data_IF_502157916436
#
_entry.id   IF_502157916436
#
_cell.length_a   1.000
_cell.length_b   1.000
_cell.length_c   1.000
_cell.angle_alpha   90.00
_cell.angle_beta   90.00
_cell.angle_gamma   90.00
#
_symmetry.space_group_name_H-M   'P 1'
#
loop_
_entity.id
_entity.type
_entity.pdbx_description
1 polymer ?
#
# COMPACT_ATOMS: atom_id res chain seq x y z
N UNK A 1 -20.61 -21.62 -2.49
CA UNK A 1 -19.42 -20.93 -2.46
C UNK A 1 -19.11 -19.99 -1.26
N UNK A 2 -18.02 -20.19 -0.66
CA UNK A 2 -18.05 -19.42 0.27
C UNK A 2 -16.92 -18.33 -0.37
N UNK A 3 -17.58 -17.00 -0.43
CA UNK A 3 -16.52 -15.91 -1.20
C UNK A 3 -15.58 -15.80 -0.31
N UNK A 4 -14.03 -15.74 -0.32
CA UNK A 4 -13.18 -16.17 0.83
C UNK A 4 -13.37 -14.17 0.93
N UNK A 5 -13.67 -13.50 2.33
CA UNK A 5 -13.70 -12.25 2.96
C UNK A 5 -12.21 -11.93 2.80
N UNK A 6 -11.54 -10.96 2.32
CA UNK A 6 -10.28 -9.95 2.37
C UNK A 6 -10.50 -8.40 3.04
N UNK A 7 -9.59 -8.12 3.69
CA UNK A 7 -9.98 -6.62 4.29
C UNK A 7 -8.55 -6.67 3.89
N UNK A 8 -8.78 -4.35 3.02
CA UNK A 8 -7.65 -4.07 2.40
C UNK A 8 -7.37 -3.11 4.20
N UNK A 9 -5.78 -3.43 4.18
CA UNK A 9 -5.07 -2.34 5.42
C UNK A 9 -4.43 -1.63 5.05
N UNK A 10 -4.69 -0.25 4.53
CA UNK A 10 -4.40 0.71 4.14
C UNK A 10 -2.90 1.26 5.47
N UNK A 11 -2.44 2.48 5.21
CA UNK A 11 -0.88 3.00 5.81
C UNK A 11 -1.95 3.27 7.56
N UNK A 12 -1.28 2.33 9.03
CA UNK A 12 -2.25 3.82 9.58
C UNK A 12 -2.11 4.96 9.78
N UNK A 13 -3.35 5.27 10.39
CA UNK A 13 -3.05 6.64 10.69
C UNK A 13 -2.11 7.46 11.63
N UNK A 14 -1.64 6.91 12.82
CA UNK A 14 -0.39 7.38 13.40
C UNK A 14 0.94 7.41 12.88
N UNK A 15 0.88 6.60 11.38
CA UNK A 15 2.09 6.37 10.72
C UNK A 15 1.99 7.90 9.74
N UNK A 16 0.87 7.89 8.94
CA UNK A 16 0.57 9.64 8.27
C UNK A 16 0.40 10.57 9.22
N UNK A 17 0.13 10.61 10.26
CA UNK A 17 0.21 11.57 11.19
C UNK A 17 1.77 11.68 11.58
N UNK A 18 2.29 10.63 11.90
CA UNK A 18 3.89 10.86 12.24
C UNK A 18 4.64 11.60 11.47
N UNK A 19 4.53 11.69 9.60
CA UNK A 19 4.84 11.96 8.58
C UNK A 19 4.86 13.50 8.68
N UNK A 20 3.21 13.83 9.20
CA UNK A 20 2.80 15.13 9.09
C UNK A 20 3.58 15.60 10.24
N UNK A 21 3.78 15.22 11.19
CA UNK A 21 4.81 15.67 12.27
C UNK A 21 6.36 16.21 12.04
N UNK A 22 6.53 15.33 11.24
CA UNK A 22 8.27 15.20 10.86
C UNK A 22 8.01 15.86 9.63
N UNK A 23 7.65 16.25 8.68
CA UNK A 23 8.00 17.39 7.72
C UNK A 23 7.75 18.43 8.06
N UNK A 24 6.73 18.98 9.34
CA UNK A 24 6.75 20.21 9.92
C UNK A 24 8.04 20.23 10.99
N UNK A 25 8.48 19.32 11.60
CA UNK A 25 9.97 19.92 12.24
C UNK A 25 10.85 19.77 11.05
N UNK A 26 11.12 19.10 10.09
CA UNK A 26 12.16 19.34 9.62
C UNK A 26 13.01 18.41 9.01
N UNK A 27 12.26 17.13 9.17
CA UNK A 27 12.85 16.20 8.90
C UNK A 27 14.05 15.76 7.80
N UNK A 28 14.91 15.48 8.02
CA UNK A 28 15.80 15.55 6.70
C UNK A 28 15.38 14.67 5.43
N UNK A 29 14.66 12.90 5.95
CA UNK A 29 14.56 12.22 5.15
C UNK A 29 12.78 12.16 4.66
N UNK A 30 12.15 13.11 4.90
CA UNK A 30 11.03 13.62 4.20
C UNK A 30 10.34 14.83 3.75
N UNK A 31 10.13 14.77 2.39
CA UNK A 31 9.65 15.56 1.19
C UNK A 31 8.47 16.04 1.21
N UNK A 32 8.24 17.33 1.37
CA UNK A 32 7.00 18.17 1.12
C UNK A 32 6.90 18.50 -0.16
N UNK A 33 6.17 17.73 -0.97
CA UNK A 33 5.63 18.01 -2.85
C UNK A 33 4.15 18.82 -3.10
N UNK A 34 4.36 19.08 -4.26
CA UNK A 34 2.89 19.76 -4.93
C UNK A 34 3.25 19.08 -5.64
N UNK A 35 1.82 18.24 -5.80
CA UNK A 35 1.62 17.44 -7.41
C UNK A 35 1.32 18.05 -8.16
N UNK A 36 2.05 17.84 -9.20
CA UNK A 36 2.66 18.67 -10.29
C UNK A 36 2.01 17.58 -11.96
N UNK A 37 1.90 16.06 -12.10
CA UNK A 37 1.25 15.28 -12.91
C UNK A 37 0.33 14.66 -12.24
N UNK A 38 -0.93 14.25 -13.06
CA UNK A 38 -1.73 13.50 -12.66
C UNK A 38 -1.04 11.97 -12.52
N UNK A 39 -1.67 11.09 -11.88
CA UNK A 39 -0.98 9.96 -11.37
C UNK A 39 0.36 9.62 -11.22
N UNK A 40 0.88 10.74 -10.13
CA UNK A 40 2.17 10.39 -9.65
C UNK A 40 2.61 9.95 -8.38
N UNK A 41 1.57 10.35 -7.45
CA UNK A 41 1.34 10.46 -6.02
C UNK A 41 0.45 9.63 -5.59
N UNK A 42 0.14 8.21 -4.95
CA UNK A 42 -0.34 7.78 -4.70
C UNK A 42 -0.68 7.41 -2.73
N UNK A 43 -1.49 8.43 -2.57
CA UNK A 43 -1.88 8.55 -0.99
C UNK A 43 -2.06 6.87 -0.47
N UNK A 44 -1.30 6.48 0.64
CA UNK A 44 -1.60 5.30 1.31
C UNK A 44 -2.41 5.35 2.23
N UNK A 45 -2.88 6.24 2.96
CA UNK A 45 -3.71 6.23 3.64
C UNK A 45 -5.18 6.30 3.07
N UNK A 46 -5.76 7.18 2.46
CA UNK A 46 -6.83 7.07 1.83
C UNK A 46 -7.03 6.46 0.36
N UNK A 47 -5.81 5.50 0.07
CA UNK A 47 -6.17 5.04 -1.14
C UNK A 47 -6.48 5.24 -2.30
N UNK A 48 -5.87 6.66 -2.65
CA UNK A 48 -6.47 7.45 -3.73
C UNK A 48 -5.26 8.32 -4.52
N UNK A 49 -4.95 8.17 -5.91
CA UNK A 49 -4.27 9.45 -6.23
C UNK A 49 -4.32 10.62 -5.94
N UNK A 50 -3.25 11.28 -5.35
CA UNK A 50 -3.25 12.32 -5.21
C UNK A 50 -3.31 13.77 -6.45
N UNK A 51 -4.36 14.78 -6.26
CA UNK A 51 -4.52 15.49 -7.45
C UNK A 51 -3.73 16.64 -7.68
N UNK A 52 -3.76 17.09 -8.65
CA UNK A 52 -3.36 18.53 -8.92
C UNK A 52 -3.23 19.43 -8.32
N UNK A 53 -2.46 19.69 -7.47
CA UNK A 53 -2.19 21.50 -7.13
C UNK A 53 -2.14 20.88 -5.17
N UNK A 54 -2.60 19.30 -5.38
CA UNK A 54 -2.64 19.05 -3.92
C UNK A 54 -0.81 19.03 -2.93
N UNK A 55 -0.65 18.89 -1.79
CA UNK A 55 0.53 18.65 -1.38
C UNK A 55 0.19 17.25 -0.67
N UNK A 56 1.57 16.37 -0.97
CA UNK A 56 1.61 15.14 -0.59
C UNK A 56 3.23 15.31 0.30
N UNK A 57 3.26 14.27 1.51
CA UNK A 57 4.41 13.89 2.00
C UNK A 57 5.29 12.55 1.25
N UNK A 58 6.50 12.66 0.64
CA UNK A 58 7.29 11.56 0.65
C UNK A 58 8.53 11.31 1.86
N UNK A 59 8.27 9.72 1.92
CA UNK A 59 8.76 9.81 2.96
C UNK A 59 9.30 7.81 3.49
N UNK A 60 10.12 7.51 4.17
CA UNK A 60 10.85 6.19 4.29
C UNK A 60 9.91 5.68 4.83
N UNK A 61 9.18 4.60 4.48
CA UNK A 61 8.64 3.17 5.09
C UNK A 61 8.77 1.95 4.91
N UNK A 62 8.82 0.88 5.85
CA UNK A 62 9.36 -0.18 6.10
C UNK A 62 7.95 -1.35 6.02
N UNK A 63 7.12 -1.79 5.01
CA UNK A 63 6.14 -2.51 5.07
C UNK A 63 6.50 -3.79 6.07
N UNK A 64 7.87 -4.51 5.87
CA UNK A 64 8.55 -6.21 6.30
C UNK A 64 8.80 -5.12 7.47
N UNK A 65 8.90 -6.24 8.81
CA UNK A 65 9.59 -5.25 9.95
C UNK A 65 11.28 -6.00 9.33
N UNK A 66 12.25 -4.80 10.30
CA UNK A 66 13.36 -5.13 10.11
C UNK A 66 14.11 -6.99 10.83
N UNK A 67 15.32 -7.32 10.48
CA UNK A 67 15.26 -8.53 10.78
C UNK A 67 15.14 -9.89 9.83
N UNK A 68 14.03 -9.56 8.89
CA UNK A 68 13.94 -10.38 7.82
C UNK A 68 14.59 -10.27 6.42
N UNK A 69 14.71 -11.48 5.91
CA UNK A 69 15.11 -11.29 4.07
C UNK A 69 14.92 -10.05 3.55
N UNK A 70 13.15 -10.13 3.94
CA UNK A 70 12.86 -9.28 3.08
C UNK A 70 12.49 -7.78 3.43
N UNK A 71 13.09 -7.44 4.18
CA UNK A 71 13.22 -6.12 5.11
C UNK A 71 13.50 -4.84 3.91
N UNK A 72 12.69 -3.79 3.50
CA UNK A 72 13.23 -2.79 2.55
C UNK A 72 12.69 -1.49 3.40
N UNK A 73 12.80 -0.10 3.56
CA UNK A 73 12.41 0.48 3.54
C UNK A 73 12.60 1.37 2.12
N UNK A 74 11.76 1.81 1.72
CA UNK A 74 10.98 2.49 0.88
C UNK A 74 10.00 3.56 0.65
N UNK A 75 10.57 4.64 -0.16
CA UNK A 75 9.63 5.88 -0.30
C UNK A 75 7.85 5.28 -0.31
N UNK A 76 7.30 6.31 0.27
CA UNK A 76 5.68 6.58 -0.11
C UNK A 76 5.28 8.00 -0.03
N UNK A 77 4.15 7.76 -0.52
CA UNK A 77 3.28 8.95 -0.46
C UNK A 77 2.13 9.18 0.75
N UNK A 78 1.70 10.26 1.40
CA UNK A 78 0.43 10.44 2.38
C UNK A 78 0.19 11.86 1.83
N UNK A 79 -0.92 12.15 2.04
CA UNK A 79 -1.45 13.30 1.75
C UNK A 79 -0.62 14.52 2.97
N UNK A 80 -0.04 15.55 2.78
CA UNK A 80 0.25 15.82 3.92
C UNK A 80 -1.06 17.05 4.99
N UNK A 81 -2.30 17.42 4.07
CA UNK A 81 -3.71 17.66 4.67
C UNK A 81 -4.60 16.07 5.18
N UNK A 82 -4.96 16.25 6.54
CA UNK A 82 -5.95 14.90 6.92
C UNK A 82 -6.50 14.44 5.85
N UNK A 83 -6.80 13.43 6.00
CA UNK A 83 -7.69 12.30 4.66
C UNK A 83 -8.23 11.24 5.08
N UNK A 84 -9.35 10.80 4.50
CA UNK A 84 -9.77 9.69 5.40
C UNK A 84 -9.24 8.41 5.04
N UNK A 85 -9.24 7.54 6.26
CA UNK A 85 -8.35 6.11 5.56
C UNK A 85 -9.80 5.64 4.93
N UNK A 86 -8.93 4.60 3.51
CA UNK A 86 -9.77 4.08 3.42
C UNK A 86 -10.36 2.58 3.93
N UNK A 87 -11.45 2.19 4.10
CA UNK A 87 -12.50 1.61 5.36
C UNK A 87 -13.23 0.38 4.31
N UNK A 88 -13.24 0.65 3.14
CA UNK A 88 -14.16 -0.74 2.77
C UNK A 88 -13.43 -1.86 2.69
N UNK A 89 -14.96 -3.13 2.89
CA UNK A 89 -14.64 -4.68 3.28
C UNK A 89 -14.94 -5.04 2.16
N UNK A 90 -13.73 -6.15 1.73
CA UNK A 90 -14.54 -6.81 0.64
C UNK A 90 -13.83 -6.17 -0.69
N UNK A 91 -13.40 -5.28 -1.00
CA UNK A 91 -13.54 -3.95 -2.16
C UNK A 91 -12.16 -3.87 -2.32
N UNK A 92 -11.88 -3.79 -3.52
CA UNK A 92 -10.49 -3.67 -4.22
C UNK A 92 -10.37 -2.06 -4.48
N UNK A 93 -9.25 -1.34 -3.99
CA UNK A 93 -9.39 0.36 -3.97
C UNK A 93 -9.21 0.69 -5.92
N UNK A 94 -10.59 1.32 -6.11
CA UNK A 94 -10.58 1.62 -7.53
C UNK A 94 -9.02 1.92 -8.37
N UNK A 95 -8.41 2.85 -7.94
CA UNK A 95 -7.30 3.66 -8.24
C UNK A 95 -6.09 2.63 -8.83
N UNK A 96 -6.21 1.90 -7.96
CA UNK A 96 -5.24 0.73 -8.02
C UNK A 96 -5.38 -0.80 -8.64
N UNK A 97 -6.00 -1.01 -9.54
CA UNK A 97 -6.75 -2.00 -10.50
C UNK A 97 -5.45 -2.38 -11.19
N UNK A 98 -5.06 -1.43 -11.58
CA UNK A 98 -3.96 -2.04 -12.95
C UNK A 98 -2.60 -1.69 -12.51
N UNK A 99 -1.64 -2.37 -13.03
CA UNK A 99 -0.26 -1.90 -12.74
C UNK A 99 0.67 -2.29 -11.57
N UNK A 100 -0.13 -3.09 -10.62
CA UNK A 100 0.36 -3.80 -9.52
C UNK A 100 1.16 -4.83 -9.18
N UNK A 101 1.79 -5.31 -8.57
CA UNK A 101 2.58 -6.63 -7.93
C UNK A 101 1.86 -7.08 -6.80
N UNK A 102 1.02 -8.39 -6.97
CA UNK A 102 0.72 -9.24 -5.37
C UNK A 102 1.91 -9.72 -5.00
N UNK A 103 2.38 -9.73 -3.90
CA UNK A 103 3.30 -11.06 -3.20
C UNK A 103 2.86 -10.93 -1.93
N UNK A 104 2.58 -13.08 -1.92
CA UNK A 104 1.91 -13.26 -0.98
C UNK A 104 2.84 -13.89 -0.01
N UNK A 105 3.45 -13.48 1.56
CA UNK A 105 3.78 -14.05 2.49
C UNK A 105 3.10 -14.97 3.57
N UNK A 106 3.93 -15.81 4.27
CA UNK A 106 3.68 -16.87 5.13
C UNK A 106 3.56 -15.39 6.78
N UNK A 107 3.27 -16.26 7.29
CA UNK A 107 3.20 -15.63 8.98
C UNK A 107 4.87 -15.43 9.28
N UNK A 108 6.00 -15.68 8.70
CA UNK A 108 7.60 -15.33 9.18
C UNK A 108 7.95 -14.46 8.23
N UNK A 109 7.28 -13.49 7.03
CA UNK A 109 7.87 -12.76 6.39
C UNK A 109 8.35 -13.47 4.96
N UNK A 110 8.44 -14.70 4.89
CA UNK A 110 9.02 -14.94 3.79
C UNK A 110 7.74 -15.31 2.26
N UNK A 111 8.37 -14.87 1.44
CA UNK A 111 7.09 -14.56 0.00
C UNK A 111 7.47 -16.40 -0.47
N UNK A 112 5.85 -16.50 -0.77
CA UNK A 112 5.50 -17.77 -0.93
C UNK A 112 4.77 -17.92 -2.44
N UNK A 113 4.27 -17.03 -2.80
CA UNK A 113 3.67 -16.66 -4.06
C UNK A 113 3.67 -15.24 -4.65
N UNK A 114 2.94 -14.59 -5.70
CA UNK A 114 3.53 -13.37 -6.30
C UNK A 114 2.69 -13.63 -7.73
N UNK A 115 2.31 -12.31 -8.04
CA UNK A 115 1.23 -12.12 -9.24
C UNK A 115 1.07 -10.67 -9.73
N UNK A 116 1.41 -10.77 -10.82
CA UNK A 116 1.58 -9.36 -11.90
C UNK A 116 -0.05 -8.88 -11.88
N UNK A 117 -0.29 -8.11 -11.92
CA UNK A 117 -1.65 -7.92 -11.71
C UNK A 117 -1.96 -6.56 -12.96
N UNK A 118 -2.43 -6.99 -14.50
CA UNK A 118 -2.63 -5.99 -15.28
C UNK A 118 -4.25 -6.79 -16.21
N UNK A 119 -5.04 -5.95 -15.94
CA UNK A 119 -6.20 -6.28 -16.47
C UNK A 119 -7.09 -7.53 -16.51
N UNK A 120 -6.40 -7.99 -15.26
CA UNK A 120 -7.64 -9.11 -14.03
C UNK A 120 -8.06 -8.47 -13.30
N UNK A 121 -9.04 -9.36 -12.95
CA UNK A 121 -10.19 -9.17 -11.27
C UNK A 121 -9.00 -9.12 -10.51
N UNK A 122 -8.91 -8.24 -9.72
CA UNK A 122 -7.72 -8.08 -8.12
C UNK A 122 -8.12 -8.86 -7.12
N UNK A 123 -9.81 -8.97 -6.73
CA UNK A 123 -10.80 -9.65 -5.75
C UNK A 123 -10.43 -11.16 -6.26
N UNK A 124 -10.22 -11.59 -7.31
CA UNK A 124 -10.20 -12.96 -8.04
C UNK A 124 -8.66 -13.54 -7.42
N UNK A 125 -7.81 -12.55 -8.18
CA UNK A 125 -6.29 -12.72 -7.30
C UNK A 125 -5.96 -12.87 -6.07
N UNK A 126 -6.88 -12.28 -5.26
CA UNK A 126 -6.30 -12.17 -4.37
C UNK A 126 -7.33 -13.35 -3.57
N UNK A 127 -8.39 -13.71 -4.03
CA UNK A 127 -9.20 -14.74 -3.11
C UNK A 127 -7.47 -16.29 -3.46
N UNK A 128 -7.72 -16.50 -4.53
CA UNK A 128 -6.59 -17.20 -5.16
C UNK A 128 -5.15 -17.51 -4.02
N UNK A 129 -4.53 -16.32 -4.03
CA UNK A 129 -4.01 -16.59 -3.52
C UNK A 129 -4.00 -16.62 -1.68
N UNK A 130 -5.21 -16.25 -1.10
CA UNK A 130 -5.41 -16.68 0.27
C UNK A 130 -6.17 -18.41 0.36
N UNK A 131 -6.17 -19.14 -1.02
CA UNK A 131 -6.71 -20.11 -0.81
C UNK A 131 -5.60 -21.14 -0.32
N UNK A 132 -4.20 -20.89 -0.54
CA UNK A 132 -2.92 -21.50 0.34
C UNK A 132 -3.41 -21.01 1.76
N UNK A 133 -2.94 -21.57 2.82
CA UNK A 133 -3.31 -21.59 3.75
C UNK A 133 -2.35 -20.86 4.85
N UNK A 134 -1.05 -21.35 4.35
CA UNK A 134 0.20 -20.79 4.73
C UNK A 134 0.11 -18.73 4.16
N UNK A 135 -0.28 -18.59 3.58
CA UNK A 135 -0.72 -17.10 3.26
C UNK A 135 -0.93 -16.62 4.29
N UNK A 136 -0.35 -15.58 5.04
CA UNK A 136 -0.59 -14.68 5.88
C UNK A 136 -1.12 -13.82 5.62
N UNK A 137 -0.26 -12.47 4.76
CA UNK A 137 -1.50 -11.12 3.93
C UNK A 137 -0.15 -11.32 3.01
N UNK A 138 -1.13 -10.52 1.65
CA UNK A 138 -0.59 -9.73 0.71
C UNK A 138 -0.20 -8.19 0.62
N UNK A 139 0.54 -8.07 -0.12
CA UNK A 139 1.25 -6.64 -0.21
C UNK A 139 1.20 -6.58 -1.36
N UNK A 140 0.71 -5.25 -1.75
CA UNK A 140 0.53 -4.85 -3.40
C UNK A 140 1.17 -3.64 -3.22
N UNK A 141 2.16 -3.95 -4.23
CA UNK A 141 3.18 -2.52 -5.02
C UNK A 141 3.44 -2.28 -6.29
N UNK A 142 3.53 -1.49 -6.72
CA UNK A 142 3.64 -0.57 -8.12
C UNK A 142 4.85 -1.73 -8.84
N UNK A 143 4.38 -2.05 -10.10
CA UNK A 143 5.10 -2.92 -11.36
C UNK A 143 5.73 -2.33 -11.79
N UNK A 144 6.44 -0.67 -11.67
CA UNK A 144 7.18 -0.11 -12.22
C UNK A 144 8.43 0.52 -11.70
N UNK A 145 7.78 1.37 -9.80
CA UNK A 145 8.42 1.63 -9.35
C UNK A 145 9.02 0.81 -7.79
N UNK A 146 8.33 -0.29 -7.72
CA UNK A 146 8.31 -1.56 -6.76
C UNK A 146 7.93 -0.51 -5.10
N UNK A 147 7.24 0.61 -5.24
CA UNK A 147 6.67 0.60 -3.66
C UNK A 147 5.90 -0.20 -3.52
N UNK A 148 5.53 -0.13 -2.23
CA UNK A 148 4.82 -0.87 -1.32
C UNK A 148 3.13 0.90 -1.94
N UNK A 149 2.24 -0.35 -1.20
CA UNK A 149 0.79 0.58 -1.84
C UNK A 149 0.08 0.01 -0.39
N UNK A 150 -0.90 -1.00 -0.46
CA UNK A 150 -0.97 -1.50 0.87
C UNK A 150 -1.31 -2.97 1.07
N UNK A 151 -1.70 -3.23 2.33
CA UNK A 151 -1.36 -4.35 2.36
C UNK A 151 -2.70 -5.46 2.21
N UNK A 152 -2.86 -6.52 2.49
CA UNK A 152 -4.42 -6.80 2.59
C UNK A 152 -4.64 -8.57 3.27
N UNK A 153 -5.43 -8.66 4.11
CA UNK A 153 -5.47 -9.71 5.11
C UNK A 153 -6.88 -10.34 4.52
N UNK A 154 -6.83 -11.74 5.87
CA UNK A 154 -8.00 -12.43 5.98
C UNK A 154 -8.88 -11.50 6.39
N UNK A 155 -10.05 -10.89 6.09
CA UNK A 155 -11.06 -10.45 7.20
C UNK A 155 -12.06 -11.67 8.29
#
# INVERSE_FOLDING_TARGET
MKTSRFQIIPLPTEIADAARRAVNAGAADHALITVDSPGSSPCRHCLRWAQLGERVILFPYAAIPSGHPYFEAGPIFVHANECQRYSAVNEYPADFRNGRVFRAYDAKYKIIDAHIMNGSEPEAVIESLFQNPDTAFVDVRSVTHGCFTFRVQRA
#
